data_IF_475169863928
#
_entry.id   IF_475169863928
#
_cell.length_a   1.000
_cell.length_b   1.000
_cell.length_c   1.000
_cell.angle_alpha   90.00
_cell.angle_beta   90.00
_cell.angle_gamma   90.00
#
_symmetry.space_group_name_H-M   'P 1'
#
loop_
_entity.id
_entity.type
_entity.pdbx_description
1 polymer ?
#
# COMPACT_ATOMS: atom_id res chain seq x y z
N UNK A 1 12.51 0.84 13.89
CA UNK A 1 12.57 2.17 13.56
C UNK A 1 12.57 1.46 11.54
N UNK A 2 11.02 1.74 10.98
CA UNK A 2 11.96 1.87 9.35
C UNK A 2 12.27 3.14 9.22
N UNK A 3 13.93 2.38 9.04
CA UNK A 3 15.18 3.54 8.99
C UNK A 3 15.36 3.52 7.32
N UNK A 4 14.83 3.34 6.62
CA UNK A 4 14.98 3.59 5.03
C UNK A 4 13.66 4.60 4.32
N UNK A 5 14.41 5.64 3.97
CA UNK A 5 13.33 6.52 3.16
C UNK A 5 13.19 5.89 1.72
N UNK A 6 11.87 5.70 1.69
CA UNK A 6 11.03 5.54 0.54
C UNK A 6 11.38 6.40 -0.36
N UNK A 7 12.36 5.65 -1.56
CA UNK A 7 12.46 7.00 -2.64
C UNK A 7 11.55 6.42 -3.80
N UNK A 8 11.52 5.64 -4.50
CA UNK A 8 11.25 4.72 -5.75
C UNK A 8 9.70 3.83 -5.55
N UNK A 9 9.50 3.76 -6.57
CA UNK A 9 7.90 2.62 -6.63
C UNK A 9 8.51 1.33 -6.36
N UNK A 10 9.92 1.08 -6.64
CA UNK A 10 10.06 -0.24 -6.03
C UNK A 10 10.29 -0.74 -4.57
N UNK A 11 10.37 0.72 -4.04
CA UNK A 11 10.50 0.32 -2.81
C UNK A 11 9.51 0.20 -2.03
N UNK A 12 8.39 0.82 -2.46
CA UNK A 12 7.18 0.89 -2.20
C UNK A 12 6.26 -0.44 -2.34
N UNK A 13 6.93 -0.98 -3.35
CA UNK A 13 6.23 -2.21 -3.95
C UNK A 13 6.85 -3.26 -2.90
N UNK A 14 8.20 -3.47 -3.03
CA UNK A 14 9.37 -4.43 -2.21
C UNK A 14 8.56 -4.35 -0.83
N UNK A 15 8.35 -3.17 0.00
CA UNK A 15 7.38 -3.62 1.45
C UNK A 15 6.27 -4.06 1.33
N UNK A 16 5.23 -3.80 0.58
CA UNK A 16 4.07 -4.57 0.00
C UNK A 16 3.81 -6.22 0.15
N UNK A 17 5.24 -6.28 -0.72
CA UNK A 17 5.38 -7.48 -0.96
C UNK A 17 5.75 -8.30 0.93
N UNK A 18 6.48 -7.53 0.97
CA UNK A 18 7.32 -8.09 2.47
C UNK A 18 5.86 -8.25 3.52
N UNK A 19 5.22 -7.48 3.58
CA UNK A 19 3.80 -7.70 4.24
C UNK A 19 2.12 -8.01 3.76
N UNK A 20 2.49 -8.71 2.43
CA UNK A 20 1.58 -8.98 1.85
C UNK A 20 0.38 -10.50 2.57
N UNK A 21 0.95 -11.10 3.29
CA UNK A 21 0.42 -11.97 4.09
C UNK A 21 -0.44 -10.92 5.23
N UNK A 22 -0.28 -10.23 5.93
CA UNK A 22 -1.16 -9.28 6.45
C UNK A 22 -1.65 -8.52 6.18
N UNK A 23 -1.45 -8.04 5.06
CA UNK A 23 -2.24 -7.08 4.28
C UNK A 23 -4.04 -8.31 3.44
N UNK A 24 -3.27 -9.84 2.83
CA UNK A 24 -4.74 -10.84 2.77
C UNK A 24 -5.39 -10.45 4.17
N UNK A 25 -4.88 -10.69 5.24
CA UNK A 25 -5.59 -10.81 6.44
C UNK A 25 -6.49 -10.19 6.60
N UNK A 26 -6.51 -8.51 5.83
CA UNK A 26 -7.50 -7.89 6.43
C UNK A 26 -8.62 -7.99 5.42
N UNK A 27 -8.73 -9.14 4.44
CA UNK A 27 -9.59 -9.77 3.49
C UNK A 27 -8.87 -8.52 1.98
N UNK A 28 -8.21 -8.24 2.16
CA UNK A 28 -7.64 -7.05 0.71
C UNK A 28 -7.69 -8.38 -0.58
N UNK A 29 -8.13 -8.41 -1.57
CA UNK A 29 -7.74 -8.82 -2.51
C UNK A 29 -6.82 -8.69 -3.81
N UNK A 30 -6.82 -7.46 -4.28
CA UNK A 30 -5.84 -6.73 -4.57
C UNK A 30 -5.39 -5.31 -4.58
N UNK A 31 -4.20 -4.80 -4.41
CA UNK A 31 -3.17 -3.13 -4.24
C UNK A 31 -3.22 -2.68 -5.38
N UNK A 32 -3.70 -1.56 -6.08
CA UNK A 32 -3.67 -0.76 -6.49
C UNK A 32 -2.44 0.38 -6.72
N UNK A 33 -1.58 0.72 -6.88
CA UNK A 33 -0.35 2.12 -6.43
C UNK A 33 -0.66 3.01 -7.46
N UNK A 34 -0.78 4.12 -6.86
CA UNK A 34 -1.32 5.20 -7.78
C UNK A 34 -1.28 6.88 -7.37
N UNK A 35 -1.07 7.40 -8.24
CA UNK A 35 -0.10 9.20 -7.36
C UNK A 35 1.28 9.55 -7.80
N UNK A 36 2.17 10.38 -7.06
CA UNK A 36 2.87 10.40 -7.88
C UNK A 36 3.85 9.42 -8.03
N UNK A 37 4.42 8.73 -7.37
CA UNK A 37 5.22 7.51 -7.54
C UNK A 37 4.96 6.82 -8.78
N UNK A 38 3.78 6.52 -9.44
CA UNK A 38 3.51 5.91 -10.47
C UNK A 38 4.06 7.49 -11.85
N UNK A 39 4.09 8.41 -11.31
CA UNK A 39 4.36 9.86 -12.60
C UNK A 39 5.66 9.85 -12.37
N UNK A 40 6.74 9.57 -11.15
CA UNK A 40 8.35 9.81 -11.00
C UNK A 40 8.16 11.06 -10.18
N UNK A 41 7.00 11.53 -9.79
CA UNK A 41 6.78 13.24 -9.19
C UNK A 41 6.82 13.34 -7.82
N UNK A 42 7.47 11.71 -7.39
CA UNK A 42 7.20 11.81 -5.66
C UNK A 42 8.61 12.86 -5.31
N UNK A 43 8.55 13.82 -4.20
CA UNK A 43 9.52 14.16 -3.39
C UNK A 43 9.66 13.39 -1.81
N UNK A 44 10.22 13.81 -0.88
CA UNK A 44 10.38 13.56 -0.10
C UNK A 44 9.11 13.54 1.17
N UNK A 45 8.21 14.53 1.15
CA UNK A 45 6.97 14.98 1.88
C UNK A 45 5.62 14.43 0.98
N UNK A 46 6.32 13.30 0.33
CA UNK A 46 4.79 12.48 -1.00
C UNK A 46 4.59 11.69 0.26
N UNK A 47 2.71 11.75 0.02
CA UNK A 47 2.30 10.06 0.62
C UNK A 47 2.21 9.15 -0.60
N UNK A 48 1.96 7.95 -0.02
CA UNK A 48 1.58 6.48 -1.05
C UNK A 48 0.64 6.23 -1.43
N UNK A 49 0.14 6.44 -2.23
CA UNK A 49 -1.56 6.65 -2.62
C UNK A 49 -1.70 5.35 -3.14
N UNK A 50 -3.05 4.34 -2.17
CA UNK A 50 -2.83 3.31 -2.51
C UNK A 50 -4.60 2.38 -2.74
N UNK A 51 -5.19 2.14 -3.88
CA UNK A 51 -6.06 1.62 -4.16
C UNK A 51 -6.55 -0.25 -3.85
N UNK A 52 -7.64 0.01 -2.85
CA UNK A 52 -7.77 -1.21 -2.08
C UNK A 52 -8.94 -2.11 -2.79
N UNK A 53 -9.14 -2.99 -3.60
CA UNK A 53 -9.95 -3.98 -3.80
C UNK A 53 -9.97 -5.44 -2.38
N UNK A 54 -11.26 -5.37 -1.95
CA UNK A 54 -11.09 -6.61 -0.81
C UNK A 54 -12.29 -7.30 -1.59
N UNK A 55 -11.57 -8.77 -1.01
CA UNK A 55 -12.88 -9.47 -1.19
C UNK A 55 -14.15 -9.38 -0.81
N UNK A 56 -14.90 -10.26 -1.36
CA UNK A 56 -16.45 -9.67 -1.27
C UNK A 56 -17.09 -9.84 0.45
N UNK A 57 -17.75 -9.30 1.24
CA UNK A 57 -17.87 -9.10 2.03
C UNK A 57 -17.02 -8.70 3.14
N UNK A 58 -15.67 -8.41 2.52
CA UNK A 58 -14.33 -7.81 3.69
C UNK A 58 -14.42 -6.12 3.35
N UNK A 59 -14.92 -4.89 2.62
CA UNK A 59 -15.14 -4.60 3.24
C UNK A 59 -15.58 -3.84 4.22
N UNK A 60 -14.89 -4.13 5.62
CA UNK A 60 -16.00 -3.85 6.89
C UNK A 60 -15.18 -2.39 7.28
N UNK A 61 -15.45 -1.61 8.37
CA UNK A 61 -14.88 -0.80 8.99
C UNK A 61 -13.14 -1.00 9.49
N UNK A 62 -13.75 -2.19 10.03
CA UNK A 62 -12.53 -2.87 11.07
C UNK A 62 -11.31 -3.18 10.14
N UNK A 63 -11.52 -3.94 8.73
CA UNK A 63 -11.01 -4.67 8.27
C UNK A 63 -9.67 -2.87 7.20
N UNK A 64 -11.01 -2.15 7.25
CA UNK A 64 -10.35 -0.59 6.79
C UNK A 64 -9.22 0.18 7.91
N UNK A 65 -9.28 0.17 9.08
CA UNK A 65 -9.36 1.49 9.42
C UNK A 65 -8.09 0.70 10.91
N UNK A 66 -8.27 -0.83 11.01
CA UNK A 66 -7.16 -1.21 11.74
C UNK A 66 -5.58 -0.69 12.08
#
# INVERSE_FOLDING_TARGET
MLDTPIQTKKDVVSIIRRHQEKIKAFGVKKLGLFGSFIRNEQNIESDIDLLVEFEEGQKTFDNFMQ
#
